data_IF_758258389633
#
_entry.id   IF_758258389633
#
_cell.length_a   1.000
_cell.length_b   1.000
_cell.length_c   1.000
_cell.angle_alpha   90.00
_cell.angle_beta   90.00
_cell.angle_gamma   90.00
#
_symmetry.space_group_name_H-M   'P 1'
#
loop_
_entity.id
_entity.type
_entity.pdbx_description
1 polymer ?
#
# COMPACT_ATOMS: atom_id res chain seq x y z
N UNK A 1 -6.00 -7.66 10.36
CA UNK A 1 -5.53 -8.12 9.18
C UNK A 1 -7.04 -9.14 8.59
N UNK A 2 -7.76 -9.70 9.06
CA UNK A 2 -8.40 -10.69 8.92
C UNK A 2 -10.04 -10.22 8.67
N UNK A 3 -10.33 -8.85 9.18
CA UNK A 3 -11.44 -8.41 7.87
C UNK A 3 -10.91 -7.98 6.30
N UNK A 4 -9.62 -7.90 6.39
CA UNK A 4 -9.31 -6.89 4.88
C UNK A 4 -8.67 -8.26 4.06
N UNK A 5 -8.46 -9.64 4.77
CA UNK A 5 -8.70 -11.09 4.04
C UNK A 5 -9.13 -11.27 2.34
N UNK A 6 -8.35 -11.34 1.51
CA UNK A 6 -9.14 -11.57 -0.04
C UNK A 6 -8.78 -9.98 -0.41
N UNK A 7 -8.87 -8.83 0.26
CA UNK A 7 -8.68 -7.40 -0.31
C UNK A 7 -7.59 -7.09 -1.16
N UNK A 8 -7.28 -6.92 -2.52
CA UNK A 8 -6.20 -6.54 -3.73
C UNK A 8 -6.76 -5.33 -4.05
N UNK A 9 -5.46 -4.23 -3.69
CA UNK A 9 -5.32 -3.31 -4.16
C UNK A 9 -3.95 -3.31 -5.13
N UNK A 10 -3.71 -2.03 -5.86
CA UNK A 10 -3.00 -1.32 -6.75
C UNK A 10 -2.22 -0.43 -5.47
N UNK A 11 -0.84 -1.31 -5.90
CA UNK A 11 -0.06 -0.31 -5.35
C UNK A 11 1.87 0.03 -5.57
N UNK A 12 2.12 0.96 -5.15
CA UNK A 12 3.95 0.52 -5.19
C UNK A 12 4.68 0.30 -4.07
N UNK A 13 5.41 -0.69 -4.42
CA UNK A 13 5.93 -1.23 -3.26
C UNK A 13 7.60 -0.95 -3.22
N UNK A 14 7.76 -0.61 -2.43
CA UNK A 14 9.69 -0.04 -2.37
C UNK A 14 10.63 -1.16 -1.28
N UNK A 15 11.89 -1.80 -1.67
CA UNK A 15 12.70 -2.27 -0.85
C UNK A 15 13.61 -1.60 -0.81
N UNK A 16 14.56 -1.91 0.87
CA UNK A 16 15.60 -0.81 1.40
C UNK A 16 16.66 -0.33 0.34
N UNK A 17 17.07 -1.12 -0.59
CA UNK A 17 17.93 -1.15 -1.34
C UNK A 17 17.63 -0.43 -2.59
N UNK A 18 16.50 0.24 -2.61
CA UNK A 18 15.41 1.29 -3.72
C UNK A 18 14.76 0.43 -4.87
N UNK A 19 14.48 -0.65 -4.71
CA UNK A 19 13.97 -1.68 -5.93
C UNK A 19 12.60 -1.20 -5.66
N UNK A 20 11.97 -0.77 -6.75
CA UNK A 20 10.57 -1.00 -7.37
C UNK A 20 9.75 -1.66 -7.75
N UNK A 21 8.50 -1.84 -7.09
CA UNK A 21 7.72 -2.39 -8.00
C UNK A 21 6.27 -1.93 -7.95
N UNK A 22 5.17 -1.51 -8.81
CA UNK A 22 3.66 -1.01 -8.92
C UNK A 22 2.82 -2.40 -9.79
N UNK A 23 2.25 -2.70 -8.69
CA UNK A 23 1.39 -4.04 -8.81
C UNK A 23 0.16 -4.08 -7.72
N UNK A 24 -0.46 -5.04 -7.91
CA UNK A 24 -1.73 -5.30 -7.06
C UNK A 24 -0.85 -6.34 -5.53
N UNK A 25 -1.03 -5.65 -4.33
CA UNK A 25 -0.74 -5.94 -3.12
C UNK A 25 -2.22 -6.59 -2.59
N UNK A 26 -2.44 -8.10 -2.22
CA UNK A 26 -2.88 -8.92 -1.27
C UNK A 26 -2.95 -8.60 -0.23
N UNK A 27 -4.04 -8.51 0.56
CA UNK A 27 -4.33 -8.72 1.81
C UNK A 27 -4.91 -10.69 1.65
N UNK A 28 -3.58 -10.66 3.18
CA UNK A 28 -4.05 -12.40 3.57
C UNK A 28 -4.38 -12.72 4.83
N UNK A 29 -4.80 -14.06 5.12
CA UNK A 29 -5.22 -14.26 6.81
C UNK A 29 -3.97 -14.42 7.41
N UNK A 30 -2.47 -14.52 6.70
CA UNK A 30 -1.21 -14.22 7.33
C UNK A 30 -0.08 -13.65 6.42
N UNK A 31 -0.60 -12.21 6.27
CA UNK A 31 0.26 -10.96 5.95
C UNK A 31 0.14 -10.94 4.69
N UNK A 32 1.16 -10.76 4.04
CA UNK A 32 0.92 -9.89 2.13
C UNK A 32 1.34 -11.12 1.38
N UNK A 33 0.42 -11.00 0.27
CA UNK A 33 0.97 -11.37 -1.09
C UNK A 33 0.37 -10.79 -2.02
N UNK A 34 0.29 -11.33 -2.98
CA UNK A 34 -0.25 -10.67 -4.96
C UNK A 34 1.00 -10.19 -5.20
N UNK A 35 0.95 -9.53 -6.71
CA UNK A 35 2.55 -9.81 -7.75
C UNK A 35 3.48 -8.52 -7.20
N UNK A 36 2.90 -7.50 -6.47
CA UNK A 36 3.78 -6.61 -5.84
C UNK A 36 4.74 -7.42 -4.51
N UNK A 37 4.11 -7.97 -3.73
CA UNK A 37 4.71 -8.54 -2.86
C UNK A 37 5.38 -9.92 -2.94
N UNK A 38 4.82 -10.65 -4.06
CA UNK A 38 6.33 -11.72 -4.53
C UNK A 38 7.56 -11.19 -5.39
N UNK A 39 7.20 -10.19 -5.84
CA UNK A 39 8.28 -9.40 -6.93
C UNK A 39 9.02 -9.19 -5.85
N UNK A 40 8.98 -8.07 -5.19
CA UNK A 40 9.66 -7.30 -3.97
C UNK A 40 10.33 -8.21 -3.16
N UNK A 41 9.65 -10.02 -2.83
CA UNK A 41 10.14 -10.49 -2.14
C UNK A 41 11.95 -11.10 -2.58
N UNK A 42 12.15 -11.02 -3.72
CA UNK A 42 13.60 -11.63 -4.11
C UNK A 42 14.45 -10.41 -3.67
N UNK A 43 13.83 -9.22 -3.18
CA UNK A 43 15.13 -8.44 -2.88
C UNK A 43 15.29 -7.67 -1.51
N UNK A 44 13.95 -8.21 -0.94
CA UNK A 44 13.93 -8.37 0.51
C UNK A 44 14.94 -9.28 1.20
N UNK A 45 15.31 -8.74 2.20
CA UNK A 45 16.35 -10.03 3.05
C UNK A 45 15.99 -9.60 4.67
N UNK A 46 15.75 -10.86 5.76
CA UNK A 46 15.06 -10.63 6.98
C UNK A 46 16.42 -9.51 7.84
N UNK A 47 15.18 -8.66 8.21
CA UNK A 47 15.54 -7.55 8.70
C UNK A 47 15.63 -6.07 8.36
N UNK A 48 15.41 -6.46 7.20
CA UNK A 48 15.27 -5.47 6.31
C UNK A 48 13.57 -4.46 5.95
N UNK A 49 13.56 -3.26 5.97
CA UNK A 49 11.68 -2.52 5.81
C UNK A 49 11.53 -2.29 4.09
N UNK A 50 10.47 -2.98 4.29
CA UNK A 50 9.48 -2.15 2.71
C UNK A 50 8.21 -1.38 2.94
N UNK A 51 8.38 -0.67 2.09
CA UNK A 51 7.62 0.77 2.08
C UNK A 51 6.58 0.06 1.28
N UNK A 52 5.53 0.70 1.28
CA UNK A 52 3.99 0.10 1.12
C UNK A 52 3.59 1.63 0.93
N UNK A 53 3.03 2.17 -1.03
CA UNK A 53 2.09 2.94 -1.16
C UNK A 53 1.10 2.53 -2.00
N UNK A 54 -0.14 2.06 -0.97
CA UNK A 54 -1.18 2.03 -1.20
C UNK A 54 -2.29 2.56 -1.92
N UNK A 55 -1.95 3.80 -2.46
CA UNK A 55 -2.35 5.16 -2.92
C UNK A 55 -1.90 5.60 -4.08
N UNK A 56 -1.14 4.61 -4.96
CA UNK A 56 -0.29 5.51 -5.69
C UNK A 56 -0.54 6.51 -6.78
N UNK A 57 -1.85 6.28 -7.10
CA UNK A 57 -2.52 6.91 -7.92
C UNK A 57 -3.16 8.75 -7.95
N UNK A 58 -3.23 8.36 -6.04
CA UNK A 58 -3.77 9.69 -5.74
C UNK A 58 -2.45 10.44 -5.24
N UNK A 59 -2.56 11.76 -5.17
CA UNK A 59 -2.23 13.12 -4.43
C UNK A 59 -2.87 13.05 -3.25
N UNK A 60 -2.72 12.58 -1.91
CA UNK A 60 -3.37 12.09 -0.83
C UNK A 60 -3.81 13.81 0.15
N UNK A 61 -2.36 14.55 0.14
CA UNK A 61 -2.62 15.71 0.42
C UNK A 61 -4.14 16.52 -0.51
N UNK A 62 -3.62 17.23 -1.76
CA UNK A 62 -4.66 17.68 -2.45
C UNK A 62 -6.43 16.79 -2.26
N UNK A 63 -6.21 15.76 -2.09
CA UNK A 63 -7.44 14.65 -1.74
C UNK A 63 -8.34 14.93 -0.56
N UNK A 64 -7.34 14.77 0.65
CA UNK A 64 -7.97 15.12 1.62
C UNK A 64 -8.33 16.81 1.86
N UNK A 65 -7.57 17.51 1.89
CA UNK A 65 -7.94 18.85 1.45
C UNK A 65 -9.35 19.08 0.84
N UNK A 66 -9.29 18.61 -0.24
CA UNK A 66 -10.86 18.60 -1.12
C UNK A 66 -11.75 17.78 0.12
N UNK A 67 -12.00 16.96 0.66
CA UNK A 67 -12.91 16.41 1.14
C UNK A 67 -12.97 17.02 2.48
N UNK A 68 -12.03 17.87 3.04
CA UNK A 68 -12.58 18.81 4.49
C UNK A 68 -13.01 20.23 4.32
N UNK A 69 -12.95 20.75 2.68
CA UNK A 69 -13.42 21.52 2.28
C UNK A 69 -14.96 21.48 1.89
N UNK A 70 -15.17 20.40 1.40
CA UNK A 70 -16.94 19.85 0.97
C UNK A 70 -17.56 18.89 2.16
N UNK A 71 -16.91 18.96 3.25
CA UNK A 71 -17.52 18.02 4.15
C UNK A 71 -16.66 18.62 5.84
N UNK A 72 -17.17 20.28 6.03
CA UNK A 72 -16.35 20.79 7.43
C UNK A 72 -16.46 19.73 8.44
N UNK A 73 -17.71 19.47 8.88
CA UNK A 73 -18.29 18.93 10.38
C UNK A 73 -18.13 17.30 10.35
N UNK A 74 -17.56 16.83 9.00
CA UNK A 74 -17.16 15.23 9.19
C UNK A 74 -16.08 15.22 10.27
N UNK A 75 -16.01 14.73 11.60
CA UNK A 75 -15.40 13.78 11.90
C UNK A 75 -14.67 12.90 11.33
N UNK A 76 -13.44 12.40 11.58
CA UNK A 76 -12.63 10.96 11.25
C UNK A 76 -13.16 9.73 12.57
#
# INVERSE_FOLDING_TARGET
>A
LQVLAGVAVPSVITAENGTVFRENLLFTHRGLSGPAVLQISSYWQPGEFVSINLLPDVDLETFLNEQRNAHPNQSL
#
